data_IF_319516900959
#
_entry.id   IF_319516900959
#
_cell.length_a   1.000
_cell.length_b   1.000
_cell.length_c   1.000
_cell.angle_alpha   90.00
_cell.angle_beta   90.00
_cell.angle_gamma   90.00
#
_symmetry.space_group_name_H-M   'P 1'
#
loop_
_entity.id
_entity.type
_entity.pdbx_description
1 polymer ?
#
# COMPACT_ATOMS: atom_id res chain seq x y z
N UNK A 1 69.83 -17.85 -25.48
CA UNK A 1 69.76 -16.78 -24.67
C UNK A 1 68.81 -17.35 -23.49
N UNK A 2 68.63 -17.45 -22.23
CA UNK A 2 67.76 -17.69 -21.61
C UNK A 2 66.85 -16.50 -20.80
N UNK A 3 65.35 -17.41 -21.04
CA UNK A 3 63.93 -16.55 -20.87
C UNK A 3 64.14 -16.36 -18.86
N UNK A 4 63.24 -15.89 -18.46
CA UNK A 4 62.88 -15.78 -17.40
C UNK A 4 61.05 -15.48 -17.07
N UNK A 5 61.49 -16.89 -16.17
CA UNK A 5 61.17 -17.68 -15.23
C UNK A 5 59.58 -16.45 -14.52
N UNK A 6 58.49 -16.73 -14.97
CA UNK A 6 57.58 -16.23 -13.71
C UNK A 6 56.72 -16.80 -12.69
N UNK A 7 57.17 -16.44 -11.52
CA UNK A 7 56.29 -17.09 -10.68
C UNK A 7 55.29 -16.96 -10.13
N UNK A 8 54.82 -18.16 -10.21
CA UNK A 8 53.63 -18.68 -9.59
C UNK A 8 52.99 -17.94 -7.99
N UNK A 9 52.12 -17.28 -7.91
CA UNK A 9 51.78 -16.76 -6.73
C UNK A 9 49.99 -16.67 -6.45
N UNK A 10 49.41 -18.16 -6.28
CA UNK A 10 48.39 -18.37 -5.87
C UNK A 10 47.95 -17.32 -4.78
N UNK A 11 46.57 -16.43 -5.03
CA UNK A 11 46.25 -15.62 -4.62
C UNK A 11 44.54 -16.29 -4.25
N UNK A 12 44.49 -17.18 -3.16
CA UNK A 12 42.99 -17.79 -2.95
C UNK A 12 42.08 -16.71 -2.86
N UNK A 13 41.51 -16.25 -3.64
CA UNK A 13 40.41 -15.00 -3.33
C UNK A 13 39.65 -15.94 -2.80
N UNK A 14 39.12 -16.04 -1.52
CA UNK A 14 38.01 -16.92 -0.75
C UNK A 14 36.91 -15.23 -0.88
N UNK A 15 36.22 -16.20 -1.82
CA UNK A 15 34.56 -15.56 -2.51
C UNK A 15 33.89 -15.46 -1.16
N UNK A 16 33.55 -14.30 -0.76
CA UNK A 16 33.05 -14.05 0.45
C UNK A 16 31.77 -13.59 -0.20
N UNK A 17 30.43 -14.62 -0.07
CA UNK A 17 29.21 -14.70 -0.29
C UNK A 17 28.43 -14.22 0.75
N UNK A 18 28.51 -12.65 0.04
CA UNK A 18 27.41 -11.93 0.59
C UNK A 18 25.97 -12.71 0.27
N UNK A 19 25.33 -13.41 1.50
CA UNK A 19 24.07 -13.57 1.36
C UNK A 19 23.27 -12.04 1.39
N UNK A 20 22.67 -11.77 0.28
CA UNK A 20 21.84 -10.64 0.47
C UNK A 20 20.76 -10.92 1.20
N UNK A 21 20.29 -10.87 2.15
CA UNK A 21 19.20 -11.23 2.80
C UNK A 21 18.81 -9.46 3.01
N UNK A 22 17.60 -10.17 1.82
CA UNK A 22 16.20 -9.20 1.13
C UNK A 22 15.34 -8.78 2.62
N UNK A 23 15.59 -7.60 2.51
CA UNK A 23 14.24 -7.28 4.32
C UNK A 23 13.42 -7.69 4.29
N UNK A 24 12.94 -8.29 5.43
CA UNK A 24 12.23 -9.07 6.00
C UNK A 24 10.59 -8.09 5.64
N UNK A 25 9.78 -7.91 4.89
CA UNK A 25 8.86 -7.88 4.93
C UNK A 25 8.15 -7.11 6.35
N UNK A 26 8.13 -5.79 6.86
CA UNK A 26 7.59 -5.88 8.15
C UNK A 26 5.95 -6.16 8.47
N UNK A 27 6.12 -7.02 9.67
CA UNK A 27 4.89 -7.86 9.99
C UNK A 27 3.87 -6.26 10.29
N UNK A 28 2.53 -6.53 10.40
CA UNK A 28 1.49 -6.02 10.83
C UNK A 28 1.83 -5.39 12.07
N UNK A 29 2.13 -6.18 12.98
CA UNK A 29 2.68 -5.60 14.63
C UNK A 29 4.24 -5.02 14.66
N UNK A 30 5.01 -4.84 13.73
CA UNK A 30 6.09 -3.67 13.06
C UNK A 30 5.51 -2.60 12.88
N UNK A 31 4.46 -2.61 11.87
CA UNK A 31 3.84 -1.43 11.26
C UNK A 31 3.33 -0.47 12.43
N UNK A 32 2.10 -1.38 13.01
CA UNK A 32 1.50 -0.63 14.30
C UNK A 32 2.42 -0.38 15.26
N UNK A 33 3.35 -0.68 15.56
CA UNK A 33 4.59 0.16 16.55
C UNK A 33 5.18 1.08 16.03
N UNK A 34 5.52 0.88 14.75
CA UNK A 34 6.52 2.37 14.03
C UNK A 34 5.70 3.37 13.89
N UNK A 35 4.24 3.22 13.63
CA UNK A 35 3.38 4.52 13.96
C UNK A 35 2.90 5.07 15.07
N UNK A 36 3.57 4.43 15.97
CA UNK A 36 2.78 4.61 18.01
C UNK A 36 1.56 4.05 18.02
N UNK A 37 0.97 3.07 17.14
CA UNK A 37 -0.23 2.64 17.82
C UNK A 37 -0.31 1.41 18.32
N UNK A 38 -0.96 0.96 19.72
CA UNK A 38 -0.86 -0.03 20.40
C UNK A 38 -1.51 -1.45 19.63
N UNK A 39 -0.67 -2.52 19.35
CA UNK A 39 -0.84 -3.61 18.90
C UNK A 39 -2.04 -4.25 19.85
N UNK A 40 -2.86 -4.72 19.05
CA UNK A 40 -4.17 -5.19 19.15
C UNK A 40 -4.72 -6.57 18.28
N UNK A 41 -5.01 -7.74 18.03
CA UNK A 41 -5.27 -8.51 17.48
C UNK A 41 -6.47 -7.89 16.34
N UNK A 42 -7.69 -7.01 16.48
CA UNK A 42 -8.22 -6.64 15.52
C UNK A 42 -7.54 -5.25 14.61
N UNK A 43 -6.16 -4.73 15.04
CA UNK A 43 -5.75 -4.17 14.08
C UNK A 43 -4.92 -4.96 13.41
N UNK A 44 -4.16 -6.12 13.87
CA UNK A 44 -3.35 -6.54 12.87
C UNK A 44 -4.48 -7.20 12.11
N UNK A 45 -5.25 -8.13 12.44
CA UNK A 45 -6.68 -8.51 11.53
C UNK A 45 -7.01 -7.75 10.65
N UNK A 46 -7.35 -6.47 10.62
CA UNK A 46 -7.69 -5.28 9.22
C UNK A 46 -6.42 -5.02 8.52
N UNK A 47 -5.16 -4.81 9.49
CA UNK A 47 -3.87 -4.57 8.37
C UNK A 47 -3.78 -5.61 7.33
N UNK A 48 -4.02 -6.76 7.74
CA UNK A 48 -3.79 -8.49 7.18
C UNK A 48 -4.92 -8.29 5.95
N UNK A 49 -5.77 -8.03 6.28
CA UNK A 49 -7.31 -7.94 5.23
C UNK A 49 -7.03 -6.99 4.08
N UNK A 50 -6.45 -5.47 4.73
CA UNK A 50 -6.90 -4.52 3.27
C UNK A 50 -5.09 -4.78 2.65
N UNK A 51 -4.33 -5.56 3.10
CA UNK A 51 -3.22 -5.80 2.54
C UNK A 51 -3.69 -7.26 0.87
N UNK A 52 -4.45 -7.85 1.67
CA UNK A 52 -4.44 -8.96 0.80
C UNK A 52 -5.51 -8.84 -0.24
N UNK A 53 -6.35 -7.84 -0.14
CA UNK A 53 -7.90 -6.99 -0.73
C UNK A 53 -7.35 -5.67 -0.93
N UNK A 54 -6.91 -5.04 -1.86
CA UNK A 54 -7.08 -4.03 -2.18
C UNK A 54 -8.03 -3.28 -2.58
N UNK A 55 -8.01 -1.88 -1.75
CA UNK A 55 -9.72 -1.24 -2.10
C UNK A 55 -10.71 -2.29 -1.73
N UNK A 56 -10.48 -2.86 -0.45
CA UNK A 56 -11.51 -3.35 0.76
C UNK A 56 -12.16 -2.37 1.22
N UNK A 57 -13.75 -3.04 1.14
CA UNK A 57 -14.87 -2.17 1.72
C UNK A 57 -14.51 -2.37 3.47
N UNK A 58 -14.94 -1.55 4.13
CA UNK A 58 -15.60 -1.78 5.85
C UNK A 58 -16.56 -3.08 5.87
N UNK A 59 -17.06 -3.66 5.16
CA UNK A 59 -17.67 -4.94 5.37
C UNK A 59 -16.91 -6.33 4.64
N UNK A 60 -16.25 -6.04 4.04
CA UNK A 60 -14.71 -7.25 3.84
C UNK A 60 -13.92 -7.46 4.66
N UNK A 61 -13.33 -6.32 5.34
CA UNK A 61 -12.55 -5.62 5.98
C UNK A 61 -12.70 -7.18 7.77
N UNK A 62 -14.75 -5.94 7.80
CA UNK A 62 -15.30 -6.55 8.63
C UNK A 62 -15.90 -8.61 9.05
N UNK A 63 -15.70 -9.09 7.51
CA UNK A 63 -16.02 -10.19 7.27
C UNK A 63 -14.83 -10.97 7.70
N UNK A 64 -13.54 -10.37 7.07
CA UNK A 64 -12.42 -10.94 7.31
C UNK A 64 -11.54 -10.71 8.81
N UNK A 65 -12.00 -9.99 9.18
CA UNK A 65 -11.59 -9.93 11.01
C UNK A 65 -12.36 -10.75 11.64
N UNK A 66 -13.77 -11.19 11.70
CA UNK A 66 -14.61 -11.98 12.27
C UNK A 66 -14.17 -13.83 11.86
N UNK A 67 -13.52 -13.38 10.53
CA UNK A 67 -13.13 -15.21 10.31
C UNK A 67 -12.13 -15.87 11.29
N UNK A 68 -11.01 -14.41 11.09
CA UNK A 68 -9.62 -15.01 11.90
C UNK A 68 -10.36 -15.04 13.40
N UNK A 69 -10.82 -13.89 14.29
CA UNK A 69 -10.99 -13.49 15.81
C UNK A 69 -12.38 -14.05 15.87
N UNK A 70 -13.13 -14.75 15.51
CA UNK A 70 -14.69 -14.50 15.65
C UNK A 70 -15.67 -13.30 15.63
N UNK A 71 -16.47 -13.39 17.38
CA UNK A 71 -17.08 -12.06 17.28
C UNK A 71 -16.64 -11.07 17.28
N UNK A 72 -16.42 -10.09 16.65
CA UNK A 72 -16.14 -8.60 16.58
C UNK A 72 -17.38 -7.68 16.24
N UNK A 73 -17.14 -6.42 16.55
CA UNK A 73 -18.70 -5.58 16.47
C UNK A 73 -18.34 -4.79 15.23
N UNK A 74 -19.21 -3.97 14.28
CA UNK A 74 -19.11 -3.32 13.30
C UNK A 74 -18.24 -2.25 14.06
N UNK A 75 -18.73 -1.48 15.16
CA UNK A 75 -18.58 -0.05 15.54
C UNK A 75 -16.81 -0.63 15.52
N UNK A 76 -16.16 -1.92 16.22
CA UNK A 76 -14.77 -2.21 16.54
C UNK A 76 -13.81 -1.73 15.37
N UNK A 77 -14.37 -2.19 14.33
CA UNK A 77 -14.23 -1.97 12.82
C UNK A 77 -13.60 -0.98 12.33
N UNK A 78 -14.92 -0.08 12.61
CA UNK A 78 -14.80 1.17 12.08
C UNK A 78 -13.89 2.31 12.54
N UNK A 79 -13.71 1.93 14.38
CA UNK A 79 -12.94 2.92 15.32
C UNK A 79 -11.36 2.20 14.61
N UNK A 80 -11.21 0.75 14.26
CA UNK A 80 -9.77 0.23 13.85
C UNK A 80 -9.18 1.04 12.76
N UNK A 81 -10.66 1.24 11.41
CA UNK A 81 -10.19 1.49 10.06
C UNK A 81 -9.80 3.11 10.14
N UNK A 82 -10.64 3.51 10.88
CA UNK A 82 -10.58 5.35 11.14
C UNK A 82 -8.79 5.32 11.64
N UNK A 83 -8.47 4.46 13.20
CA UNK A 83 -7.38 4.45 13.95
C UNK A 83 -6.18 4.28 12.43
N UNK A 84 -5.91 3.85 12.13
CA UNK A 84 -4.67 3.40 10.66
C UNK A 84 -5.20 3.92 9.51
N UNK A 85 -6.29 4.99 9.51
CA UNK A 85 -6.50 5.93 8.62
C UNK A 85 -5.26 7.20 9.03
N UNK A 86 -5.88 7.79 10.27
CA UNK A 86 -5.41 8.67 11.21
C UNK A 86 -4.12 8.40 11.37
N UNK A 87 -3.55 7.26 11.62
CA UNK A 87 -1.80 7.15 11.20
C UNK A 87 -1.34 7.40 10.31
N UNK A 88 -2.11 7.28 8.79
CA UNK A 88 -1.59 6.94 7.56
C UNK A 88 -0.99 5.55 7.07
N UNK A 89 -1.73 4.83 8.03
CA UNK A 89 -1.28 3.18 7.49
C UNK A 89 -2.37 2.72 6.81
N UNK A 90 -3.39 3.73 6.75
CA UNK A 90 -4.02 3.30 5.85
C UNK A 90 -4.52 4.28 4.83
N UNK A 91 -4.99 4.41 3.29
CA UNK A 91 -5.54 5.21 3.10
C UNK A 91 -7.26 4.94 2.28
N UNK A 92 -7.94 5.92 2.87
CA UNK A 92 -9.59 5.96 2.46
C UNK A 92 -10.03 6.55 1.50
N UNK A 93 -10.64 5.80 0.41
CA UNK A 93 -11.20 6.62 -0.76
C UNK A 93 -12.29 6.45 -1.26
N UNK A 94 -13.24 7.27 -1.36
CA UNK A 94 -14.60 7.59 -1.46
C UNK A 94 -15.07 7.80 -3.02
N UNK A 95 -15.39 6.65 -3.36
CA UNK A 95 -15.76 6.95 -4.97
C UNK A 95 -17.33 7.72 -4.68
N UNK A 96 -17.08 8.62 -5.48
CA UNK A 96 -19.02 8.59 -5.43
C UNK A 96 -20.12 8.30 -5.72
N UNK A 97 -21.31 8.16 -5.36
CA UNK A 97 -22.31 6.58 -5.03
C UNK A 97 -22.04 5.20 -4.72
N UNK A 98 -20.90 5.37 -4.13
CA UNK A 98 -20.02 4.45 -4.01
C UNK A 98 -19.62 3.77 -2.68
N UNK A 99 -19.22 2.35 -1.57
CA UNK A 99 -18.76 2.45 -0.71
C UNK A 99 -17.83 2.34 -0.73
N UNK A 100 -16.85 3.99 0.64
CA UNK A 100 -15.89 4.10 0.81
C UNK A 100 -14.87 2.79 0.83
N UNK A 101 -13.64 2.79 0.52
CA UNK A 101 -12.42 2.05 0.07
C UNK A 101 -11.58 2.15 0.72
N UNK A 102 -11.02 1.14 1.11
CA UNK A 102 -9.39 1.10 2.16
C UNK A 102 -8.47 0.51 1.34
N UNK A 103 -7.15 1.31 1.63
CA UNK A 103 -5.79 0.50 0.54
C UNK A 103 -4.48 0.93 1.83
N UNK A 104 -3.64 0.13 1.76
CA UNK A 104 -2.61 0.11 2.49
C UNK A 104 -1.16 0.84 1.71
N UNK A 105 -1.71 1.41 0.12
CA UNK A 105 -0.78 1.77 -0.80
C UNK A 105 -0.52 3.49 -0.45
N UNK A 106 0.16 4.43 0.47
CA UNK A 106 -0.14 5.42 0.97
C UNK A 106 1.35 6.29 1.15
N UNK A 107 2.50 5.66 0.42
CA UNK A 107 3.18 6.25 0.27
C UNK A 107 3.48 6.68 -0.92
N UNK A 108 2.62 6.96 -1.97
CA UNK A 108 3.24 7.14 -3.52
C UNK A 108 2.06 7.89 -3.90
N UNK A 109 1.96 8.72 -4.92
CA UNK A 109 1.25 10.03 -6.15
C UNK A 109 0.44 8.82 -6.94
N UNK A 110 -0.42 7.92 -6.53
CA UNK A 110 -1.08 6.82 -7.71
C UNK A 110 -2.35 7.54 -7.17
N UNK A 111 -3.25 7.24 -8.74
CA UNK A 111 -4.49 7.70 -9.15
C UNK A 111 -5.68 6.64 -9.27
N UNK A 112 -6.72 6.32 -9.32
CA UNK A 112 -7.78 5.17 -9.66
C UNK A 112 -8.67 5.81 -10.45
N UNK A 113 -8.93 4.06 -11.39
CA UNK A 113 -9.80 4.17 -12.38
C UNK A 113 -11.02 3.28 -11.51
N UNK A 114 -12.13 3.73 -11.52
CA UNK A 114 -13.22 3.60 -10.87
C UNK A 114 -14.86 2.82 -11.96
N UNK A 115 -14.94 1.86 -11.68
CA UNK A 115 -16.02 1.28 -12.61
C UNK A 115 -17.66 2.09 -11.98
N UNK A 116 -17.81 2.93 -12.88
CA UNK A 116 -19.48 3.48 -12.43
C UNK A 116 -20.46 2.70 -12.38
N UNK A 117 -20.43 1.63 -12.60
CA UNK A 117 -21.43 0.78 -12.67
C UNK A 117 -21.23 -0.66 -11.81
N UNK A 118 -20.54 -0.97 -11.19
CA UNK A 118 -20.12 -2.15 -10.31
C UNK A 118 -19.20 -1.88 -9.03
N UNK A 119 -18.61 -0.38 -9.35
CA UNK A 119 -17.81 0.12 -7.80
C UNK A 119 -16.47 -0.29 -7.53
N UNK A 120 -15.59 -1.37 -8.80
CA UNK A 120 -14.58 -1.98 -8.69
C UNK A 120 -13.67 -0.75 -9.17
N UNK A 121 -12.69 -0.72 -8.49
CA UNK A 121 -11.27 0.21 -8.25
C UNK A 121 -10.22 -0.80 -8.35
N UNK A 122 -9.33 0.15 -9.50
CA UNK A 122 -8.18 -0.16 -10.17
C UNK A 122 -7.06 0.68 -9.71
N UNK A 123 -6.05 0.84 -9.35
CA UNK A 123 -4.70 1.52 -9.50
C UNK A 123 -4.64 1.89 -10.57
N UNK A 124 -4.03 3.44 -10.79
CA UNK A 124 -3.36 4.25 -11.82
C UNK A 124 -1.79 4.69 -11.35
N UNK A 125 -1.18 4.27 -11.81
CA UNK A 125 -0.01 4.90 -11.57
C UNK A 125 0.16 6.49 -12.63
N UNK A 126 0.63 7.09 -11.89
CA UNK A 126 1.17 8.74 -12.34
C UNK A 126 2.37 8.41 -13.81
N UNK A 127 1.63 8.80 -15.09
CA UNK A 127 2.60 8.20 -16.19
C UNK A 127 4.07 9.26 -16.39
N UNK A 128 3.64 10.43 -15.85
CA UNK A 128 4.27 11.16 -16.11
C UNK A 128 5.92 11.55 -15.09
N UNK A 129 6.53 10.79 -14.33
CA UNK A 129 7.43 10.55 -13.73
C UNK A 129 7.72 11.54 -12.35
N UNK A 130 6.85 12.53 -12.56
CA UNK A 130 7.02 13.39 -10.97
C UNK A 130 5.33 14.03 -11.17
N UNK A 131 4.76 14.16 -10.09
CA UNK A 131 3.29 14.32 -9.56
C UNK A 131 2.88 15.56 -10.12
N UNK A 132 2.46 15.32 -11.93
CA UNK A 132 2.25 16.71 -12.25
C UNK A 132 1.08 17.74 -11.83
N UNK A 133 0.02 16.74 -11.30
CA UNK A 133 -1.02 16.94 -10.71
C UNK A 133 -0.78 17.66 -9.20
N UNK A 134 0.28 17.34 -8.59
CA UNK A 134 0.56 18.69 -7.74
C UNK A 134 0.87 20.05 -7.74
N UNK A 135 0.81 20.36 -8.97
CA UNK A 135 0.99 21.83 -9.71
C UNK A 135 -0.16 22.13 -10.27
N UNK A 136 -0.62 23.08 -9.47
CA UNK A 136 -1.78 23.36 -10.07
C UNK A 136 -1.86 24.78 -10.56
N UNK A 137 -2.11 24.87 -11.71
CA UNK A 137 -1.92 26.51 -12.24
C UNK A 137 -2.47 27.80 -11.54
N UNK A 138 -3.35 27.67 -10.20
CA UNK A 138 -3.41 28.81 -9.82
C UNK A 138 -3.56 27.68 -8.45
N UNK A 139 -2.79 27.82 -7.31
CA UNK A 139 -2.74 27.65 -5.67
C UNK A 139 -3.76 28.46 -4.65
N UNK A 140 -4.26 29.91 -4.97
CA UNK A 140 -4.82 30.71 -4.50
C UNK A 140 -4.66 30.71 -2.84
N UNK A 141 -2.73 30.95 -3.15
CA UNK A 141 -1.98 31.22 -1.78
C UNK A 141 -2.36 29.92 -0.85
N UNK A 142 -2.73 28.41 -1.10
CA UNK A 142 -2.77 27.63 -0.84
C UNK A 142 -1.36 26.31 -0.71
N UNK A 143 -0.67 26.08 -0.08
CA UNK A 143 0.61 25.10 0.12
C UNK A 143 -0.36 23.58 0.00
N UNK A 144 -0.19 23.45 -1.35
CA UNK A 144 -0.72 22.20 -1.87
C UNK A 144 0.10 20.74 -1.79
N UNK A 145 -0.27 20.08 -0.67
CA UNK A 145 0.38 18.59 -0.19
C UNK A 145 -0.42 17.18 -0.95
N UNK A 146 -1.61 17.43 -1.33
CA UNK A 146 -1.96 16.35 -2.33
C UNK A 146 -3.09 16.65 -2.96
N UNK A 147 -2.62 15.77 -4.21
CA UNK A 147 -3.82 15.87 -5.22
C UNK A 147 -4.24 13.86 -5.53
N UNK A 148 -6.02 14.33 -5.61
CA UNK A 148 -6.63 12.75 -5.90
C UNK A 148 -7.04 13.24 -7.32
N UNK A 149 -6.84 12.26 -7.93
CA UNK A 149 -7.25 12.53 -9.59
C UNK A 149 -8.55 10.78 -9.38
N UNK A 150 -9.69 11.09 -10.07
CA UNK A 150 -10.03 9.45 -10.62
C UNK A 150 -10.80 9.78 -11.91
N UNK A 151 -10.20 8.38 -12.02
CA UNK A 151 -10.93 8.19 -13.66
C UNK A 151 -12.23 7.54 -13.35
N UNK A 152 -13.41 7.90 -14.11
CA UNK A 152 -13.99 6.93 -14.01
C UNK A 152 -14.47 6.29 -15.53
N UNK A 153 -14.80 5.03 -15.66
CA UNK A 153 -15.11 4.18 -16.70
C UNK A 153 -15.98 3.30 -16.54
N UNK A 154 -16.09 2.28 -17.18
CA UNK A 154 -16.88 0.87 -17.43
C UNK A 154 -15.75 -0.45 -17.15
N UNK A 155 -15.46 -1.61 -16.23
CA UNK A 155 -14.41 -2.75 -16.45
C UNK A 155 -15.16 -3.59 -17.53
N UNK A 156 -14.40 -4.36 -17.22
CA UNK A 156 -14.26 -5.30 -18.67
C UNK A 156 -15.98 -5.95 -18.09
N UNK A 157 -16.08 -6.81 -17.51
CA UNK A 157 -17.55 -6.78 -17.02
C UNK A 157 -18.71 -6.52 -17.09
N UNK A 158 -18.54 -5.15 -17.08
CA UNK A 158 -19.56 -3.96 -17.10
C UNK A 158 -19.80 -2.81 -18.36
N UNK A 159 -19.09 -3.61 -19.16
CA UNK A 159 -18.60 -2.60 -20.77
C UNK A 159 -19.50 -3.16 -21.86
N UNK A 160 -20.47 -4.44 -21.47
CA UNK A 160 -20.97 -5.40 -23.07
C UNK A 160 -22.37 -4.93 -22.98
#
# INVERSE_FOLDING_TARGET
MSPDNWNDSSLAATLLVMTSTAPATATPEDILRGAGLRVTAPRVAALHAVGESQHATADDVLSSVRAELGTVSVQAVYDVLHALTDAGLLRRIEPAGHPARYERRTGDNHHHVVCRACGTIGDVDCTVGHAPCLTPSDDHGFVVETAEVTYWGLCLDCRT
#
